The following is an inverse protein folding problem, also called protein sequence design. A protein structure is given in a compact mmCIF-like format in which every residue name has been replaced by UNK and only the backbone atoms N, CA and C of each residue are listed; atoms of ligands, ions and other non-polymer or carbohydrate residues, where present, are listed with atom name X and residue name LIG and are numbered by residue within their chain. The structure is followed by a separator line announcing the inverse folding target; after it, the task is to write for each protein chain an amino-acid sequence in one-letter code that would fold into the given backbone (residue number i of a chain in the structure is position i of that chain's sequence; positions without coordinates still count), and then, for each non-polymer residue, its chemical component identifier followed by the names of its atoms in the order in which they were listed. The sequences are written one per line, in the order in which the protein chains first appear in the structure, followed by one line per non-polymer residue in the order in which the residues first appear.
data_IF_942671976549
#
_entry.id   IF_942671976549
#
_cell.length_a   1.000
_cell.length_b   1.000
_cell.length_c   1.000
_cell.angle_alpha   90.00
_cell.angle_beta   90.00
_cell.angle_gamma   90.00
#
_symmetry.space_group_name_H-M   'P 1'
#
loop_
_entity.id
_entity.type
_entity.pdbx_description
1 polymer ?
#
# COMPACT_ATOMS: atom_id res chain seq x y z
N UNK A 1 -26.57 -3.24 15.70
CA UNK A 1 -27.80 -3.42 14.72
C UNK A 1 -27.62 -4.71 13.16
N UNK A 2 -28.27 -5.18 12.81
CA UNK A 2 -28.09 -6.09 12.43
C UNK A 2 -28.57 -5.74 11.07
N UNK A 3 -27.79 -5.85 9.49
CA UNK A 3 -28.12 -6.14 8.55
C UNK A 3 -27.40 -7.23 7.92
N UNK A 4 -28.32 -8.78 7.60
CA UNK A 4 -28.55 -8.71 6.10
C UNK A 4 -28.18 -9.65 5.59
N UNK A 5 -28.59 -11.14 5.36
CA UNK A 5 -27.59 -12.28 4.91
C UNK A 5 -26.99 -11.71 3.24
N UNK A 6 -25.95 -11.67 2.95
CA UNK A 6 -24.97 -12.21 1.98
C UNK A 6 -24.24 -12.98 2.11
N UNK A 7 -24.18 -13.86 1.88
CA UNK A 7 -23.58 -15.45 1.73
C UNK A 7 -22.56 -14.95 1.33
N UNK A 8 -21.11 -14.74 2.01
CA UNK A 8 -19.94 -14.92 1.17
C UNK A 8 -20.06 -16.50 0.39
N UNK A 9 -20.01 -16.36 -0.05
CA UNK A 9 -19.80 -18.01 -1.21
C UNK A 9 -18.12 -18.51 -0.95
N UNK A 10 -17.83 -19.38 -0.54
CA UNK A 10 -16.34 -19.88 -0.61
C UNK A 10 -15.62 -19.75 -2.26
N UNK A 11 -14.40 -19.17 -2.03
CA UNK A 11 -14.17 -19.44 -3.42
C UNK A 11 -13.61 -20.90 -3.72
N UNK A 12 -14.37 -21.07 -4.94
CA UNK A 12 -14.05 -22.53 -5.63
C UNK A 12 -12.82 -22.86 -5.78
N UNK A 13 -12.63 -24.15 -5.35
CA UNK A 13 -11.24 -24.97 -5.30
C UNK A 13 -10.69 -24.42 -6.24
N UNK A 14 -9.35 -24.02 -6.41
CA UNK A 14 -8.37 -24.20 -8.13
C UNK A 14 -7.71 -25.50 -7.82
N UNK A 15 -8.66 -26.44 -8.65
CA UNK A 15 -8.24 -27.85 -8.66
C UNK A 15 -6.51 -27.67 -9.11
N UNK A 16 -6.10 -28.68 -8.99
CA UNK A 16 -4.63 -29.26 -8.62
C UNK A 16 -4.79 -29.88 -10.25
N UNK A 17 -4.52 -29.20 -11.25
CA UNK A 17 -3.88 -30.10 -12.78
C UNK A 17 -2.66 -29.40 -12.99
N UNK A 18 -1.50 -29.98 -12.81
CA UNK A 18 -0.62 -30.60 -13.75
C UNK A 18 0.07 -29.75 -14.30
N UNK A 19 1.61 -29.41 -14.56
CA UNK A 19 2.41 -30.09 -15.66
C UNK A 19 2.70 -28.81 -16.48
N UNK A 20 3.26 -27.46 -16.45
CA UNK A 20 4.23 -26.26 -17.18
C UNK A 20 5.60 -26.63 -16.97
N UNK A 21 6.21 -27.73 -16.55
CA UNK A 21 7.49 -27.94 -16.09
C UNK A 21 8.86 -27.98 -17.28
N UNK A 22 8.86 -27.57 -18.52
CA UNK A 22 9.33 -27.82 -19.75
C UNK A 22 9.84 -26.51 -20.60
N UNK A 23 9.00 -25.77 -19.88
CA UNK A 23 9.75 -24.29 -20.81
C UNK A 23 10.54 -23.61 -19.40
N UNK A 24 10.78 -24.22 -18.76
CA UNK A 24 12.00 -23.35 -17.68
C UNK A 24 13.16 -23.48 -17.58
N UNK A 25 13.58 -24.82 -18.55
CA UNK A 25 14.58 -25.48 -18.18
C UNK A 25 15.39 -25.19 -19.66
N UNK A 26 15.01 -24.34 -20.16
CA UNK A 26 15.48 -23.99 -21.53
C UNK A 26 16.30 -22.81 -21.53
N UNK A 27 15.79 -21.50 -20.64
CA UNK A 27 16.60 -20.23 -20.31
C UNK A 27 17.43 -20.24 -19.14
N UNK A 28 17.53 -21.18 -18.46
CA UNK A 28 18.52 -21.57 -17.68
C UNK A 28 20.19 -21.97 -17.99
N UNK A 29 19.74 -22.86 -19.22
CA UNK A 29 21.25 -23.07 -19.92
C UNK A 29 21.79 -22.10 -20.34
N UNK A 30 21.16 -20.59 -21.58
CA UNK A 30 21.62 -19.81 -22.05
C UNK A 30 22.53 -18.87 -20.87
N UNK A 31 22.31 -18.49 -19.96
CA UNK A 31 22.82 -17.78 -18.85
C UNK A 31 24.49 -18.06 -18.42
N UNK A 32 24.08 -19.46 -18.25
CA UNK A 32 25.58 -20.14 -17.51
C UNK A 32 26.89 -20.25 -18.50
N UNK A 33 27.03 -19.12 -19.76
CA UNK A 33 27.88 -19.04 -20.26
C UNK A 33 28.83 -17.66 -20.49
N UNK A 34 28.62 -16.92 -18.99
CA UNK A 34 29.99 -15.70 -18.69
C UNK A 34 30.95 -16.03 -17.85
N UNK A 35 32.08 -16.14 -17.96
CA UNK A 35 32.72 -16.70 -17.20
C UNK A 35 32.80 -15.77 -15.70
N UNK A 36 33.75 -16.59 -14.37
CA UNK A 36 34.09 -16.00 -13.58
C UNK A 36 34.48 -14.37 -13.26
N UNK A 37 33.45 -13.81 -13.02
CA UNK A 37 33.70 -12.12 -12.65
C UNK A 37 33.99 -12.64 -11.68
N UNK A 38 35.82 -12.45 -11.26
CA UNK A 38 36.16 -12.17 -10.00
C UNK A 38 36.02 -10.90 -9.27
N UNK A 39 35.40 -10.76 -7.96
CA UNK A 39 35.00 -9.85 -7.10
C UNK A 39 36.34 -8.97 -6.87
N UNK A 40 36.02 -7.83 -7.82
CA UNK A 40 37.01 -6.88 -7.88
C UNK A 40 37.09 -6.36 -6.34
N UNK A 41 38.07 -6.85 -5.29
CA UNK A 41 38.50 -6.21 -4.03
C UNK A 41 38.97 -4.61 -4.19
N UNK A 42 38.19 -3.99 -4.82
CA UNK A 42 38.79 -2.41 -4.77
C UNK A 42 38.14 -1.83 -3.59
N UNK A 43 38.50 -1.43 -2.29
CA UNK A 43 38.22 -0.52 -1.51
C UNK A 43 37.88 0.98 -2.28
N UNK A 44 36.95 0.88 -2.57
CA UNK A 44 36.52 2.21 -3.10
C UNK A 44 34.98 2.34 -2.31
N UNK A 45 35.06 2.65 -1.28
CA UNK A 45 34.26 3.24 -0.30
C UNK A 45 33.75 3.99 -1.08
N UNK A 46 32.33 4.26 -1.91
CA UNK A 46 31.85 5.06 -2.43
C UNK A 46 30.55 5.81 -1.60
N UNK A 47 31.71 6.68 -0.83
CA UNK A 47 30.49 7.81 0.40
C UNK A 47 30.17 8.66 -0.98
N UNK A 48 29.21 8.05 -1.36
CA UNK A 48 28.26 8.70 -2.13
C UNK A 48 27.67 9.98 -1.01
N UNK A 49 28.50 11.44 -1.49
CA UNK A 49 27.99 12.42 -1.27
C UNK A 49 26.25 12.30 -0.30
N UNK A 50 26.05 11.98 0.90
CA UNK A 50 25.06 12.14 1.11
C UNK A 50 24.34 13.60 0.85
N UNK A 51 24.91 14.61 0.83
CA UNK A 51 24.57 15.86 0.89
C UNK A 51 24.21 16.86 -0.28
N UNK A 52 24.75 16.50 -1.44
CA UNK A 52 24.17 16.74 -2.97
C UNK A 52 23.10 16.03 -3.71
N UNK A 53 22.61 15.30 -3.42
CA UNK A 53 21.60 14.29 -3.65
C UNK A 53 20.35 14.33 -3.17
N UNK A 54 19.22 15.04 -2.59
CA UNK A 54 18.06 14.91 -2.04
C UNK A 54 17.21 13.94 -2.34
N UNK A 55 17.31 13.23 -0.42
CA UNK A 55 16.82 11.83 -0.49
C UNK A 55 15.24 11.74 -1.00
N UNK A 56 15.46 10.65 -2.21
CA UNK A 56 14.28 10.93 -3.13
C UNK A 56 12.50 10.52 -1.78
N UNK A 57 11.76 10.95 -2.16
CA UNK A 57 10.69 10.82 -1.09
C UNK A 57 10.94 10.83 0.07
N UNK A 58 11.76 11.82 0.45
CA UNK A 58 12.14 12.22 1.93
C UNK A 58 11.63 14.14 2.06
N UNK A 59 11.33 14.85 2.80
CA UNK A 59 10.87 15.90 2.77
C UNK A 59 11.19 16.18 4.79
N UNK A 60 11.18 17.78 4.98
CA UNK A 60 11.67 18.03 6.02
C UNK A 60 9.53 17.93 6.80
N UNK A 61 9.88 17.02 8.02
CA UNK A 61 8.89 16.89 8.74
C UNK A 61 8.61 18.03 9.16
N UNK A 62 7.04 18.83 9.25
CA UNK A 62 6.61 20.02 9.73
C UNK A 62 6.42 19.94 11.52
N UNK A 63 6.14 18.18 12.20
CA UNK A 63 6.02 18.62 13.21
C UNK A 63 7.07 18.13 14.07
N UNK A 64 8.30 17.62 13.07
CA UNK A 64 9.46 17.06 14.35
C UNK A 64 10.77 17.72 13.87
N UNK A 65 10.65 19.26 13.90
CA UNK A 65 12.10 20.34 13.83
C UNK A 65 12.52 20.17 12.43
N UNK A 66 11.69 19.95 11.56
CA UNK A 66 12.26 19.57 10.10
C UNK A 66 13.21 18.15 9.81
N UNK A 67 12.89 17.36 10.78
CA UNK A 67 13.66 16.38 10.50
C UNK A 67 13.04 15.16 9.28
N UNK A 68 14.57 14.97 8.82
CA UNK A 68 13.87 14.40 7.46
C UNK A 68 13.36 13.03 7.83
N UNK A 69 11.74 13.28 6.69
CA UNK A 69 11.25 12.07 7.14
C UNK A 69 10.29 11.42 5.76
N UNK A 70 9.62 10.95 5.91
CA UNK A 70 8.66 10.47 4.53
C UNK A 70 6.55 9.56 5.20
N UNK A 71 6.20 9.53 4.59
CA UNK A 71 4.81 9.05 4.80
C UNK A 71 4.57 8.14 3.76
N UNK A 72 3.70 6.84 4.63
CA UNK A 72 2.93 5.86 3.56
C UNK A 72 1.65 6.49 3.73
N UNK A 73 1.24 5.76 2.86
CA UNK A 73 -0.05 6.64 2.41
C UNK A 73 -0.85 5.08 1.91
N UNK A 74 -1.62 4.79 2.54
CA UNK A 74 -2.42 3.41 2.09
C UNK A 74 -4.25 3.39 2.13
N UNK A 75 -4.44 2.65 1.12
CA UNK A 75 -5.96 2.45 0.83
C UNK A 75 -6.28 0.47 1.27
N UNK A 76 -7.23 0.76 2.26
CA UNK A 76 -7.96 -0.73 2.87
C UNK A 76 -8.72 -0.41 2.25
N UNK A 77 -9.52 -2.16 2.17
CA UNK A 77 -10.76 -2.65 2.00
C UNK A 77 -11.21 -2.57 3.83
N UNK A 78 -12.86 -3.02 4.01
CA UNK A 78 -13.35 -2.68 4.80
C UNK A 78 -13.03 -3.35 5.98
N UNK A 79 -12.13 -4.87 6.10
CA UNK A 79 -11.43 -5.15 6.83
C UNK A 79 -9.87 -5.31 6.99
N UNK A 80 -8.93 -4.31 6.70
CA UNK A 80 -7.69 -3.78 6.84
C UNK A 80 -6.85 -3.89 5.84
N UNK A 81 -7.36 -5.08 4.92
CA UNK A 81 -6.61 -5.46 3.97
C UNK A 81 -5.86 -4.42 3.38
N UNK A 82 -4.65 -3.97 2.86
CA UNK A 82 -4.17 -3.00 1.82
C UNK A 82 -4.37 -3.52 0.39
N UNK A 83 -4.75 -2.61 0.20
CA UNK A 83 -5.44 -2.80 -1.73
C UNK A 83 -4.04 -2.03 -2.85
N UNK A 84 -3.66 -0.81 -1.96
CA UNK A 84 -2.69 -0.07 -2.51
C UNK A 84 -1.64 0.98 -1.54
N UNK A 85 -0.66 0.86 -1.58
CA UNK A 85 0.32 2.15 -0.90
C UNK A 85 0.99 3.24 -1.57
N UNK A 86 0.98 4.52 -1.35
CA UNK A 86 2.20 5.14 -1.98
C UNK A 86 3.19 5.68 -0.99
N UNK A 87 4.39 6.14 -1.30
CA UNK A 87 5.28 6.70 -0.45
C UNK A 87 5.68 7.96 -1.13
N UNK A 88 5.82 9.15 0.18
CA UNK A 88 5.98 11.10 -0.14
C UNK A 88 6.91 10.84 0.78
N UNK A 89 7.24 12.15 1.12
CA UNK A 89 8.06 12.87 1.97
C UNK A 89 7.40 13.46 2.71
N UNK A 90 8.05 13.40 4.07
CA UNK A 90 7.09 13.93 4.96
C UNK A 90 6.12 14.94 5.13
N UNK A 91 6.85 16.40 4.25
CA UNK A 91 6.48 17.44 3.92
C UNK A 91 5.16 17.52 2.90
N UNK A 92 4.92 16.59 2.16
CA UNK A 92 3.84 16.25 1.34
C UNK A 92 2.33 16.59 2.33
N UNK A 93 1.52 16.92 1.79
CA UNK A 93 -0.14 17.06 2.16
C UNK A 93 -0.88 15.75 1.79
N UNK A 94 -1.55 15.06 2.52
CA UNK A 94 -2.34 13.73 2.40
C UNK A 94 -3.24 13.88 1.43
N UNK A 95 -3.45 14.79 1.49
CA UNK A 95 -5.37 15.20 0.25
C UNK A 95 -4.35 14.92 -0.86
N UNK A 96 -2.96 15.38 -1.30
CA UNK A 96 -2.53 15.14 -2.86
C UNK A 96 -2.31 13.78 -3.29
N UNK A 97 -2.62 12.70 -2.55
CA UNK A 97 -1.69 11.44 -2.47
C UNK A 97 -3.40 10.60 -2.63
N UNK A 98 -4.58 10.90 -2.56
CA UNK A 98 -5.40 10.82 -2.25
C UNK A 98 -6.08 9.88 -3.61
N UNK A 99 -6.24 10.73 -4.84
CA UNK A 99 -6.35 10.50 -5.97
C UNK A 99 -5.56 9.48 -6.90
N UNK A 100 -3.94 9.81 -6.85
CA UNK A 100 -2.85 8.53 -7.12
C UNK A 100 -2.82 7.49 -6.62
N UNK A 101 -3.88 7.47 -5.15
CA UNK A 101 -4.46 6.07 -4.50
C UNK A 101 -5.30 5.27 -4.65
N UNK A 102 -6.34 5.92 -5.19
CA UNK A 102 -7.79 5.73 -5.53
C UNK A 102 -7.43 5.03 -7.11
N UNK A 103 -6.46 5.41 -7.51
CA UNK A 103 -6.20 5.02 -9.32
C UNK A 103 -5.22 3.99 -9.12
N UNK A 104 -4.51 3.78 -8.11
CA UNK A 104 -3.09 2.67 -7.89
C UNK A 104 -4.32 1.55 -7.56
N UNK A 105 -5.32 1.25 -7.14
CA UNK A 105 -6.51 0.22 -6.57
C UNK A 105 -6.30 -0.51 -7.64
N UNK A 106 -5.73 -2.08 -7.60
CA UNK A 106 -6.02 -3.01 -8.68
C UNK A 106 -7.24 -3.48 -8.93
N UNK A 107 -8.03 -3.53 -10.45
CA UNK A 107 -8.74 -4.74 -10.34
C UNK A 107 -9.49 -5.54 -9.64
N UNK A 108 -10.25 -5.50 -8.94
CA UNK A 108 -10.70 -6.52 -7.79
C UNK A 108 -11.31 -7.84 -8.48
N UNK A 109 -11.18 -8.69 -8.44
CA UNK A 109 -11.61 -10.04 -9.01
C UNK A 109 -12.01 -10.78 -7.78
N UNK A 110 -13.46 -11.72 -8.25
CA UNK A 110 -13.51 -12.67 -6.88
C UNK A 110 -15.50 -12.51 -6.81
N UNK A 111 -16.33 -11.61 -7.46
CA UNK A 111 -17.36 -11.72 -8.04
C UNK A 111 -17.65 -11.82 -9.05
N UNK A 112 -18.90 -12.86 -9.74
CA UNK A 112 -19.13 -12.98 -11.21
C UNK A 112 -19.85 -11.62 -11.40
N UNK A 113 -19.16 -11.04 -12.84
CA UNK A 113 -18.91 -9.92 -13.79
C UNK A 113 -18.14 -9.91 -13.67
N UNK A 114 -18.30 -8.29 -13.99
CA UNK A 114 -17.20 -7.64 -14.66
C UNK A 114 -15.83 -6.66 -12.69
N UNK A 115 -14.91 -7.21 -13.10
CA UNK A 115 -13.79 -6.79 -12.00
C UNK A 115 -14.33 -5.37 -11.56
N UNK A 116 -14.69 -5.43 -10.07
CA UNK A 116 -14.72 -3.64 -9.46
C UNK A 116 -13.39 -3.16 -9.68
N UNK A 117 -12.98 -2.09 -10.38
CA UNK A 117 -12.06 -1.19 -10.62
C UNK A 117 -11.69 -0.13 -9.80
N UNK A 118 -12.62 0.34 -8.98
CA UNK A 118 -12.82 1.37 -8.50
C UNK A 118 -14.11 1.41 -6.87
N UNK A 119 -13.98 1.78 -6.01
CA UNK A 119 -14.37 1.33 -4.77
C UNK A 119 -15.92 2.26 -5.03
N UNK A 120 -16.91 1.69 -4.49
CA UNK A 120 -18.26 2.67 -4.22
C UNK A 120 -18.14 4.31 -3.21
N UNK A 121 -17.66 3.70 -2.27
CA UNK A 121 -17.33 4.56 -1.57
C UNK A 121 -16.20 4.88 -0.89
N UNK A 122 -15.59 6.18 -0.41
CA UNK A 122 -14.39 5.90 0.46
C UNK A 122 -14.51 7.10 1.50
N UNK A 123 -13.98 6.34 3.02
CA UNK A 123 -13.64 6.85 4.02
C UNK A 123 -12.37 7.56 4.38
N UNK A 124 -12.33 8.75 4.60
CA UNK A 124 -11.26 9.80 4.58
C UNK A 124 -10.91 10.21 6.36
N UNK A 125 -9.99 10.69 6.78
CA UNK A 125 -9.83 11.44 7.96
C UNK A 125 -10.01 12.66 7.49
N UNK A 126 -10.24 13.72 8.21
CA UNK A 126 -10.33 14.86 8.31
C UNK A 126 -9.00 15.81 7.27
N UNK A 127 -8.23 15.72 7.60
CA UNK A 127 -7.03 15.71 6.41
C UNK A 127 -7.47 15.98 4.65
N UNK A 128 -7.71 14.77 4.83
CA UNK A 128 -8.22 15.04 3.07
C UNK A 128 -9.61 16.00 3.19
N UNK A 129 -9.93 16.75 4.16
CA UNK A 129 -11.34 17.41 3.87
C UNK A 129 -10.72 18.37 2.47
N UNK A 130 -10.78 18.17 0.82
CA UNK A 130 -11.03 19.23 0.24
C UNK A 130 -11.92 19.39 -1.17
N UNK A 131 -12.77 19.88 -1.42
CA UNK A 131 -14.03 19.97 -2.01
C UNK A 131 -13.56 19.71 -3.70
N UNK A 132 -12.40 20.07 -3.88
CA UNK A 132 -11.40 20.05 -5.15
C UNK A 132 -11.53 17.84 -5.26
N UNK A 133 -11.16 17.93 -4.01
CA UNK A 133 -10.87 15.96 -4.17
C UNK A 133 -12.28 15.67 -3.74
N UNK A 134 -13.33 16.10 -3.10
CA UNK A 134 -14.72 15.23 -3.31
C UNK A 134 -15.60 15.56 -4.19
N UNK A 135 -14.96 16.72 -5.67
CA UNK A 135 -15.80 16.56 -6.42
C UNK A 135 -14.94 15.57 -7.17
N UNK A 136 -14.12 15.43 -7.70
CA UNK A 136 -12.89 14.69 -8.26
C UNK A 136 -13.25 13.17 -7.85
N UNK A 137 -13.56 12.65 -6.96
CA UNK A 137 -14.19 11.54 -6.39
C UNK A 137 -15.76 11.02 -6.84
N UNK A 138 -16.61 12.30 -6.94
CA UNK A 138 -17.55 12.32 -7.42
C UNK A 138 -17.51 12.39 -8.84
N UNK A 139 -16.87 12.74 -9.49
CA UNK A 139 -16.67 12.77 -10.88
C UNK A 139 -16.43 11.48 -11.17
N UNK A 140 -15.58 10.79 -10.72
CA UNK A 140 -15.30 9.10 -10.86
C UNK A 140 -16.82 8.12 -10.42
N UNK A 141 -18.04 9.06 -9.63
CA UNK A 141 -18.89 7.38 -9.40
C UNK A 141 -18.71 7.24 -8.28
N UNK A 142 -17.59 7.85 -7.01
CA UNK A 142 -16.71 7.44 -6.37
C UNK A 142 -17.90 8.25 -4.94
N UNK A 143 -18.45 7.75 -3.98
CA UNK A 143 -18.93 8.84 -2.61
C UNK A 143 -18.10 9.25 -1.96
N UNK A 144 -17.58 10.35 -1.07
CA UNK A 144 -16.48 10.66 -0.71
C UNK A 144 -17.08 11.04 0.61
N UNK A 145 -17.24 10.02 1.54
CA UNK A 145 -17.59 10.08 3.34
C UNK A 145 -16.19 10.69 4.04
N UNK A 146 -15.66 11.62 3.74
CA UNK A 146 -15.02 12.83 4.44
C UNK A 146 -15.29 13.50 5.38
N UNK A 147 -14.64 13.60 6.87
CA UNK A 147 -14.98 14.61 8.15
C UNK A 147 -15.02 15.58 7.70
N UNK A 148 -15.91 16.94 7.46
CA UNK A 148 -15.46 17.97 7.76
C UNK A 148 -14.23 18.53 8.67
N UNK A 149 -13.70 19.46 7.86
CA UNK A 149 -12.50 20.37 8.89
C UNK A 149 -13.71 21.35 10.08
N UNK A 150 -13.34 21.53 10.93
CA UNK A 150 -13.98 22.49 11.86
C UNK A 150 -15.16 22.30 12.29
N UNK A 151 -16.17 20.73 11.99
CA UNK A 151 -16.96 20.33 13.03
C UNK A 151 -16.73 19.85 14.17
N UNK A 152 -17.75 19.58 15.08
CA UNK A 152 -17.66 18.53 16.42
C UNK A 152 -17.49 17.15 15.96
N UNK A 153 -16.70 16.57 17.02
CA UNK A 153 -15.91 15.33 17.31
C UNK A 153 -17.45 13.79 17.25
N UNK A 154 -18.19 14.30 15.84
CA UNK A 154 -19.34 13.27 16.18
C UNK A 154 -19.50 12.57 14.86
N UNK A 155 -18.88 13.00 13.89
CA UNK A 155 -19.22 11.63 12.64
C UNK A 155 -19.21 10.21 12.20
N UNK A 156 -19.10 10.13 13.28
CA UNK A 156 -19.33 8.54 13.73
C UNK A 156 -18.08 7.33 13.39
N UNK A 157 -16.76 8.35 12.25
CA UNK A 157 -16.28 7.69 11.22
C UNK A 157 -14.82 7.16 12.47
N UNK A 158 -14.97 6.71 13.55
CA UNK A 158 -13.97 6.60 14.15
C UNK A 158 -13.99 4.72 14.19
N UNK A 159 -15.21 4.19 13.79
CA UNK A 159 -15.30 2.71 13.95
C UNK A 159 -14.77 2.18 12.30
N UNK A 160 -14.70 3.46 10.99
CA UNK A 160 -14.04 2.82 10.23
C UNK A 160 -12.27 3.31 10.26
N UNK A 161 -12.24 4.28 10.99
CA UNK A 161 -10.70 4.60 10.86
C UNK A 161 -10.19 3.84 11.91
N UNK A 162 -10.60 3.14 13.02
CA UNK A 162 -9.70 1.86 13.48
C UNK A 162 -9.25 0.83 12.23
N UNK A 163 -9.70 0.83 11.45
CA UNK A 163 -9.27 -0.44 10.34
C UNK A 163 -8.05 -0.32 9.89
N UNK A 164 -8.01 1.20 9.26
CA UNK A 164 -6.71 1.55 8.44
C UNK A 164 -5.52 2.10 9.48
N UNK A 165 -5.99 2.21 11.03
CA UNK A 165 -4.85 2.69 11.95
C UNK A 165 -4.48 1.52 12.55
N UNK A 166 -5.11 0.25 12.77
CA UNK A 166 -4.73 -1.20 13.15
C UNK A 166 -3.63 -1.84 11.25
N UNK A 167 -3.97 -0.96 10.21
CA UNK A 167 -3.26 -1.69 9.18
C UNK A 167 -1.94 -0.95 9.35
N UNK A 168 -2.14 0.21 9.49
CA UNK A 168 -0.84 0.74 9.68
C UNK A 168 0.00 0.64 10.86
N UNK A 169 -0.75 0.08 12.05
CA UNK A 169 -0.15 -0.51 13.28
C UNK A 169 0.62 -1.73 12.50
N UNK A 170 0.08 -2.57 11.79
CA UNK A 170 0.91 -3.70 11.29
C UNK A 170 1.87 -3.40 10.78
N UNK A 171 1.88 -2.39 9.78
CA UNK A 171 3.13 -1.70 8.95
C UNK A 171 3.96 -1.77 9.60
N UNK A 172 3.69 -1.10 10.89
CA UNK A 172 4.77 0.20 11.43
C UNK A 172 5.18 -1.55 12.69
N UNK A 173 4.99 -2.86 13.10
CA UNK A 173 5.74 -2.99 13.69
C UNK A 173 6.50 -3.46 13.01
N UNK A 174 6.94 -3.72 11.60
CA UNK A 174 8.16 -4.10 10.82
C UNK A 174 8.98 -2.89 11.28
N UNK A 175 9.76 -3.09 11.94
CA UNK A 175 11.50 -1.84 12.32
C UNK A 175 11.70 -0.93 11.11
N UNK A 176 11.99 -1.59 9.78
CA UNK A 176 12.32 -1.07 8.61
C UNK A 176 11.58 0.10 8.41
N UNK A 177 10.11 -0.21 8.50
CA UNK A 177 8.98 0.41 7.84
C UNK A 177 8.62 1.91 9.17
N UNK A 178 8.47 1.28 10.09
CA UNK A 178 8.48 1.99 11.68
C UNK A 178 10.01 3.28 11.23
N UNK A 179 11.03 2.85 11.32
CA UNK A 179 11.77 3.80 10.68
C UNK A 179 12.77 3.93 9.79
N UNK A 180 12.57 4.24 9.11
CA UNK A 180 13.43 4.61 7.38
C UNK A 180 14.92 4.59 7.46
N UNK A 181 15.47 2.96 7.66
CA UNK A 181 16.98 3.14 7.43
C UNK A 181 17.45 3.96 5.63
N UNK A 182 16.56 3.44 4.85
CA UNK A 182 16.74 2.78 3.72
C UNK A 182 17.00 4.19 3.14
N UNK A 183 17.92 4.71 2.47
CA UNK A 183 18.51 6.12 1.63
C UNK A 183 17.74 6.09 0.51
N UNK A 184 17.30 4.88 -0.47
CA UNK A 184 16.90 5.19 -1.50
C UNK A 184 15.26 4.66 -1.62
N UNK A 185 14.52 5.39 -2.17
CA UNK A 185 13.46 5.51 -2.00
C UNK A 185 12.28 4.27 -2.59
N UNK A 186 12.83 3.73 -3.46
CA UNK A 186 12.07 2.32 -4.22
C UNK A 186 12.58 1.21 -3.88
N UNK A 187 13.91 0.92 -2.75
CA UNK A 187 13.97 0.21 -1.58
C UNK A 187 13.14 0.08 -0.25
N UNK A 188 12.91 1.17 -0.34
CA UNK A 188 12.05 1.71 1.11
C UNK A 188 10.38 1.09 0.41
N UNK A 189 10.03 2.20 -0.52
CA UNK A 189 9.08 1.18 -1.81
C UNK A 189 8.73 -0.23 -1.60
N UNK A 190 9.68 -0.85 -2.22
CA UNK A 190 9.60 -2.42 -2.22
C UNK A 190 9.61 -3.22 -0.47
N UNK A 191 9.84 -2.70 0.31
CA UNK A 191 9.62 -3.00 1.94
C UNK A 191 8.43 -2.73 2.22
N UNK A 192 7.62 -1.52 1.49
CA UNK A 192 6.19 -1.21 1.81
C UNK A 192 5.81 -2.09 1.34
N UNK A 193 5.55 -2.44 0.13
CA UNK A 193 4.81 -3.15 -0.51
C UNK A 193 5.30 -4.99 0.17
N UNK A 194 6.26 -5.32 0.22
CA UNK A 194 6.21 -6.11 0.75
C UNK A 194 5.50 -6.47 2.18
N UNK A 195 5.21 -5.48 3.06
CA UNK A 195 5.00 -5.24 4.26
C UNK A 195 3.14 -5.79 4.06
N UNK A 196 2.71 -5.09 2.96
CA UNK A 196 1.34 -5.07 2.39
C UNK A 196 1.08 -6.59 2.22
N UNK A 197 1.77 -7.29 1.72
CA UNK A 197 1.90 -8.59 0.71
C UNK A 197 1.78 -9.54 1.94
N UNK A 198 2.62 -9.51 3.37
CA UNK A 198 2.47 -10.31 4.63
C UNK A 198 0.97 -9.73 4.90
N UNK A 199 1.00 -8.63 5.09
CA UNK A 199 -0.34 -8.73 5.78
C UNK A 199 -1.61 -9.41 4.65
N UNK A 200 -1.42 -8.74 3.59
CA UNK A 200 -2.53 -9.84 2.37
C UNK A 200 -2.51 -11.18 2.83
N UNK A 201 -1.30 -12.06 2.89
CA UNK A 201 -1.09 -13.16 2.97
C UNK A 201 -1.56 -13.82 4.60
N UNK A 202 -1.53 -12.85 5.62
CA UNK A 202 -2.03 -13.01 6.59
C UNK A 202 -3.71 -13.29 7.19
N UNK A 203 -4.08 -12.52 6.40
CA UNK A 203 -5.78 -12.21 6.19
C UNK A 203 -6.01 -13.27 5.18
N UNK A 204 -5.44 -13.53 4.02
CA UNK A 204 -5.98 -14.61 3.05
C UNK A 204 -6.38 -16.40 4.11
N UNK A 205 -4.88 -16.43 5.23
CA UNK A 205 -4.41 -17.65 6.03
C UNK A 205 -5.97 -17.46 7.23
N UNK A 206 -6.17 -16.16 7.43
CA UNK A 206 -7.44 -16.52 8.35
C UNK A 206 -8.44 -16.48 7.52
N UNK A 207 -8.81 -16.11 6.75
CA UNK A 207 -9.97 -16.31 6.12
C UNK A 207 -10.11 -17.97 5.64
N UNK A 208 -9.37 -18.47 5.27
CA UNK A 208 -8.97 -20.16 5.09
C UNK A 208 -9.34 -20.79 6.14
N UNK A 209 -8.88 -20.08 7.55
CA UNK A 209 -9.26 -20.95 8.55
C UNK A 209 -10.43 -21.07 9.26
N UNK A 210 -11.46 -19.88 8.55
CA UNK A 210 -12.61 -19.69 8.75
C UNK A 210 -13.81 -20.52 8.06
N UNK A 211 -13.41 -21.30 7.11
CA UNK A 211 -14.03 -21.76 6.49
C UNK A 211 -14.17 -23.42 6.94
#
# INVERSE_FOLDING_TARGET
MRLGRDMLAPAARLASSRCLGSLARATARKAARSGPDRLLTSRRRFIIDSRRWGRPKTGPNPTDRARPGSKHHIVTDANGTPLAAILTGANVNDVTQLLPLIDAIPPIRGLRGHPLQRPRVVYADRGYDSERHRRALRDRGIEPVIAKRRTEHGSGLGKYRWVVERTHAWLHHFRRLRIRFERRADIHGAFLKLGCCLICWNTLRRADQSL
#
